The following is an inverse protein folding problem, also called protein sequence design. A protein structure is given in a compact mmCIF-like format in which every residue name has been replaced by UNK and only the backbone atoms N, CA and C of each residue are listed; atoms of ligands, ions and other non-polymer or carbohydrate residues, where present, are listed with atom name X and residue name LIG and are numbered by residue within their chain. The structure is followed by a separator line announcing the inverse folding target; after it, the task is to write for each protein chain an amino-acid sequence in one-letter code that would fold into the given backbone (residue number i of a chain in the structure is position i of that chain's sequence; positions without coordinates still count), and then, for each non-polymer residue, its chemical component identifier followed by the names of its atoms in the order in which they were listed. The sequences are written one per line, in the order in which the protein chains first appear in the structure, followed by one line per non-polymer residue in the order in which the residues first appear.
data_IF_859697619333
#
_entry.id   IF_859697619333
#
_cell.length_a   1.000
_cell.length_b   1.000
_cell.length_c   1.000
_cell.angle_alpha   90.00
_cell.angle_beta   90.00
_cell.angle_gamma   90.00
#
_symmetry.space_group_name_H-M   'P 1'
#
loop_
_entity.id
_entity.type
_entity.pdbx_description
1 polymer ?
#
# COMPACT_ATOMS: atom_id res chain seq x y z
N UNK A 1 8.78 -0.64 10.83
CA UNK A 1 7.57 0.24 10.12
C UNK A 1 8.28 -0.32 8.49
N UNK A 2 7.75 -0.60 7.75
CA UNK A 2 8.22 -0.23 6.05
C UNK A 2 8.27 1.05 5.44
N UNK A 3 8.99 1.23 4.84
CA UNK A 3 8.87 2.73 3.98
C UNK A 3 8.94 2.40 2.32
N UNK A 4 8.18 2.61 1.60
CA UNK A 4 8.05 3.37 0.21
C UNK A 4 8.99 3.87 -0.36
N UNK A 5 9.82 3.21 -0.91
CA UNK A 5 11.11 4.09 -1.22
C UNK A 5 11.09 4.72 -3.15
N UNK A 6 10.40 3.94 -3.73
CA UNK A 6 9.80 4.25 -5.18
C UNK A 6 8.41 3.32 -5.40
N UNK A 7 7.57 4.53 -6.16
CA UNK A 7 6.26 4.07 -6.72
C UNK A 7 6.30 4.73 -8.31
N UNK A 8 5.91 3.92 -8.96
CA UNK A 8 5.89 4.11 -10.42
C UNK A 8 4.13 3.33 -10.89
N UNK A 9 3.27 4.32 -11.36
CA UNK A 9 1.99 4.39 -11.55
C UNK A 9 1.98 3.19 -12.97
N UNK A 10 0.92 1.95 -13.13
CA UNK A 10 0.56 1.09 -14.12
C UNK A 10 -0.68 1.34 -14.73
N UNK A 11 -1.01 0.75 -15.67
CA UNK A 11 -2.54 0.66 -16.47
C UNK A 11 -3.56 -0.49 -15.61
N UNK A 12 -4.65 -0.10 -15.60
CA UNK A 12 -5.32 -0.41 -14.54
C UNK A 12 -5.43 -0.51 -13.15
N UNK A 13 -5.05 0.71 -12.24
CA UNK A 13 -5.36 0.89 -11.33
C UNK A 13 -4.11 -0.23 -10.67
N UNK A 14 -2.96 -0.39 -10.96
CA UNK A 14 -1.55 -1.04 -10.48
C UNK A 14 -0.45 -0.38 -10.53
N UNK A 15 0.34 -0.37 -9.06
CA UNK A 15 1.37 0.47 -8.41
C UNK A 15 2.43 0.01 -8.76
N UNK A 16 3.75 -0.29 -9.12
CA UNK A 16 4.93 -0.98 -9.21
C UNK A 16 5.56 -0.23 -7.90
N UNK A 17 5.78 -0.95 -6.91
CA UNK A 17 6.65 -0.38 -5.52
C UNK A 17 8.44 -1.03 -5.21
N UNK A 18 9.11 -0.44 -4.86
CA UNK A 18 10.38 -0.25 -3.92
C UNK A 18 10.25 -0.19 -2.63
N UNK A 19 10.68 -1.04 -1.75
CA UNK A 19 10.81 -0.19 -0.18
C UNK A 19 12.24 -0.55 0.14
N UNK A 20 12.26 -0.08 1.07
CA UNK A 20 13.53 0.58 2.19
C UNK A 20 14.06 -0.50 2.18
N UNK A 21 13.86 -1.90 2.42
CA UNK A 21 14.81 -3.14 2.17
C UNK A 21 15.41 -3.80 0.80
N UNK A 22 14.56 -2.77 -0.46
CA UNK A 22 14.97 -3.09 -1.46
C UNK A 22 14.07 -4.41 -2.07
N UNK A 23 13.20 -4.91 -1.23
CA UNK A 23 12.07 -5.62 -1.91
C UNK A 23 11.46 -4.63 -2.90
N UNK A 24 10.77 -5.18 -4.21
CA UNK A 24 10.20 -4.82 -4.75
C UNK A 24 8.74 -5.44 -5.52
N UNK A 25 7.42 -5.25 -5.86
CA UNK A 25 6.94 -5.65 -6.58
C UNK A 25 5.37 -4.67 -7.34
N UNK A 26 5.24 -5.49 -7.55
CA UNK A 26 3.52 -5.10 -7.89
C UNK A 26 2.47 -5.31 -7.38
N UNK A 27 1.78 -4.25 -7.00
CA UNK A 27 -0.03 -4.30 -6.35
C UNK A 27 -0.94 -3.53 -7.18
N UNK A 28 -2.06 -4.92 -7.24
CA UNK A 28 -3.55 -4.32 -7.44
C UNK A 28 -4.38 -3.59 -7.14
N UNK A 29 -4.91 -2.54 -7.50
CA UNK A 29 -5.85 -1.59 -6.41
C UNK A 29 -7.32 -1.49 -6.93
N UNK A 30 -7.17 -2.40 -8.11
CA UNK A 30 -8.51 -2.07 -9.37
C UNK A 30 -10.06 -2.44 -8.31
N UNK A 31 -9.55 -3.23 -7.57
CA UNK A 31 -11.04 -3.57 -6.56
C UNK A 31 -11.62 -2.87 -5.76
N UNK A 32 -10.06 -1.69 -5.16
CA UNK A 32 -10.82 -0.62 -4.14
C UNK A 32 -11.49 0.20 -5.14
N UNK A 33 -11.37 0.60 -6.34
CA UNK A 33 -12.00 1.60 -7.43
C UNK A 33 -13.39 2.05 -6.78
N UNK A 34 -13.76 3.11 -6.47
CA UNK A 34 -14.86 3.76 -5.90
C UNK A 34 -15.87 2.85 -4.82
N UNK A 35 -14.69 2.14 -4.17
CA UNK A 35 -15.51 2.02 -2.47
C UNK A 35 -15.62 2.99 -1.56
N UNK A 36 -16.08 3.65 -0.85
CA UNK A 36 -16.44 4.90 0.55
C UNK A 36 -14.76 5.45 0.14
N UNK A 37 -13.79 5.59 0.75
CA UNK A 37 -12.92 6.12 0.92
C UNK A 37 -12.31 6.19 -0.44
N UNK A 38 -12.43 5.27 -1.27
CA UNK A 38 -11.41 5.15 -2.47
C UNK A 38 -12.24 5.59 -3.36
N UNK A 39 -13.28 6.58 -3.41
CA UNK A 39 -14.44 7.24 -4.07
C UNK A 39 -13.56 7.91 -5.45
N UNK A 40 -12.49 8.61 -4.45
CA UNK A 40 -11.35 9.68 -5.46
C UNK A 40 -10.94 8.55 -6.90
N UNK A 41 -11.16 7.37 -6.68
CA UNK A 41 -10.02 6.77 -7.87
C UNK A 41 -11.21 6.37 -8.48
N UNK A 42 -12.23 6.78 -8.96
CA UNK A 42 -13.51 6.71 -10.00
C UNK A 42 -12.67 7.73 -10.87
N UNK A 43 -11.93 8.65 -10.66
CA UNK A 43 -11.29 9.64 -11.13
C UNK A 43 -9.63 9.17 -11.78
N UNK A 44 -9.64 8.17 -12.92
CA UNK A 44 -8.03 7.87 -12.97
C UNK A 44 -6.84 8.50 -12.90
N UNK A 45 -6.99 10.27 -13.26
CA UNK A 45 -5.86 10.76 -13.27
C UNK A 45 -5.72 11.18 -11.92
N UNK A 46 -7.01 10.62 -10.98
CA UNK A 46 -6.71 11.37 -9.38
C UNK A 46 -5.84 10.20 -9.31
N UNK A 47 -5.94 9.13 -9.45
CA UNK A 47 -5.26 7.59 -9.42
C UNK A 47 -3.55 8.15 -9.46
N UNK A 48 -3.38 8.88 -10.83
CA UNK A 48 -2.33 8.64 -11.41
C UNK A 48 -1.50 9.90 -10.25
N UNK A 49 -1.74 10.80 -9.46
CA UNK A 49 -1.42 11.60 -8.79
C UNK A 49 -0.91 10.90 -7.26
N UNK A 50 -0.52 9.86 -7.04
CA UNK A 50 0.23 8.72 -6.22
C UNK A 50 1.74 9.72 -5.83
N UNK A 51 1.45 9.65 -4.65
CA UNK A 51 3.07 9.72 -4.11
C UNK A 51 3.39 9.54 -2.70
N UNK A 52 4.64 9.59 -2.73
CA UNK A 52 5.30 8.90 -0.82
C UNK A 52 5.40 10.44 -0.13
N UNK A 53 4.54 10.07 1.18
CA UNK A 53 3.94 10.65 1.98
C UNK A 53 5.65 10.77 2.64
N UNK A 54 5.77 11.89 3.95
CA UNK A 54 7.23 11.84 4.64
C UNK A 54 7.14 10.78 5.24
N UNK A 55 6.58 9.74 5.63
CA UNK A 55 6.69 8.69 6.57
C UNK A 55 6.70 7.25 5.63
N UNK A 56 7.08 7.38 4.06
CA UNK A 56 6.72 6.40 3.29
C UNK A 56 5.55 5.99 2.75
N UNK A 57 4.61 6.46 3.31
CA UNK A 57 3.16 5.72 2.93
C UNK A 57 3.06 6.57 1.52
N UNK A 58 1.60 5.61 0.61
CA UNK A 58 1.40 6.21 -0.53
C UNK A 58 0.24 7.01 -0.13
N UNK A 59 0.33 8.19 -0.71
CA UNK A 59 -0.80 9.34 -0.79
C UNK A 59 -1.73 9.87 -1.91
N UNK A 60 -2.71 9.99 -1.89
CA UNK A 60 -3.55 10.82 -2.68
C UNK A 60 -3.76 12.12 -2.56
N UNK A 61 -3.56 13.58 -2.26
CA UNK A 61 -4.04 14.29 -2.52
C UNK A 61 -4.24 14.58 -0.97
N UNK A 62 -3.83 14.45 0.37
CA UNK A 62 -4.32 13.90 1.39
C UNK A 62 -5.17 13.14 1.72
N UNK A 63 -6.22 12.88 1.19
CA UNK A 63 -7.46 12.41 1.42
C UNK A 63 -7.35 11.10 1.25
N UNK A 64 -6.31 10.04 0.67
CA UNK A 64 -6.35 9.01 0.96
C UNK A 64 -4.47 8.65 1.16
N UNK A 65 -4.39 7.73 2.36
CA UNK A 65 -3.05 7.36 2.54
C UNK A 65 -3.32 5.77 2.74
N UNK A 66 -2.22 4.83 2.23
CA UNK A 66 -2.11 3.40 2.28
C UNK A 66 -0.64 3.27 3.24
N UNK A 67 -0.80 2.48 4.01
CA UNK A 67 -0.05 1.79 4.88
C UNK A 67 1.24 0.87 4.32
N UNK A 68 2.43 1.38 4.25
CA UNK A 68 3.47 0.97 3.43
C UNK A 68 3.63 -0.63 3.81
N UNK A 69 3.54 -0.82 5.18
CA UNK A 69 3.54 -2.49 5.67
C UNK A 69 2.04 -3.56 5.23
N UNK A 70 1.24 -2.78 4.69
CA UNK A 70 -0.37 -3.44 4.01
C UNK A 70 0.02 -3.82 3.03
N UNK A 71 0.81 -2.77 1.90
CA UNK A 71 1.00 -2.96 0.87
C UNK A 71 2.39 -3.75 0.40
N UNK A 72 3.34 -3.82 1.91
CA UNK A 72 4.56 -4.41 1.57
C UNK A 72 4.14 -6.34 1.90
N UNK A 73 2.98 -6.92 2.81
CA UNK A 73 2.26 -8.11 2.77
C UNK A 73 1.58 -8.04 1.44
N UNK A 74 0.81 -7.61 0.82
CA UNK A 74 0.40 -8.15 -0.12
C UNK A 74 1.52 -8.03 -1.31
N UNK A 75 2.51 -7.14 -1.28
CA UNK A 75 3.41 -7.67 -2.54
C UNK A 75 4.01 -9.06 -2.12
N UNK A 76 4.49 -9.10 -1.25
CA UNK A 76 5.24 -10.60 -0.38
C UNK A 76 4.79 -12.08 -0.03
N UNK A 77 3.37 -11.57 0.01
CA UNK A 77 2.18 -12.60 0.27
C UNK A 77 2.87 -13.40 1.83
N UNK A 78 3.76 -12.14 2.49
CA UNK A 78 4.18 -12.82 4.00
C UNK A 78 2.78 -12.36 4.74
N UNK A 79 2.81 -12.89 5.93
CA UNK A 79 1.79 -13.05 6.89
C UNK A 79 2.09 -11.75 7.82
N UNK A 80 1.43 -11.19 8.43
CA UNK A 80 1.84 -10.18 9.45
C UNK A 80 2.66 -10.32 10.48
N UNK A 81 2.54 -12.02 11.24
CA UNK A 81 3.45 -12.17 11.86
C UNK A 81 5.05 -12.47 11.38
N UNK A 82 5.14 -12.46 9.80
CA UNK A 82 6.52 -12.75 9.76
C UNK A 82 7.13 -11.31 9.81
N UNK A 83 6.45 -9.94 10.24
CA UNK A 83 7.06 -8.90 9.66
C UNK A 83 6.85 -8.19 11.14
N UNK A 84 5.71 -8.33 11.93
CA UNK A 84 6.02 -7.91 13.49
C UNK A 84 5.96 -8.75 14.20
N UNK A 85 7.00 -9.60 14.53
CA UNK A 85 7.62 -11.01 15.37
C UNK A 85 6.86 -10.70 16.84
N UNK A 86 6.35 -9.39 17.39
CA UNK A 86 5.84 -8.83 18.74
C UNK A 86 4.18 -9.99 18.03
N UNK A 87 3.43 -9.72 16.79
CA UNK A 87 1.95 -10.44 16.76
C UNK A 87 1.85 -11.88 16.98
N UNK A 88 3.05 -12.87 17.61
CA UNK A 88 3.05 -13.85 17.57
C UNK A 88 2.51 -15.26 18.67
N UNK A 89 2.78 -14.24 19.93
CA UNK A 89 2.48 -14.04 21.17
C UNK A 89 0.76 -13.45 22.10
N UNK A 90 0.39 -12.50 20.74
CA UNK A 90 -0.92 -12.22 21.56
C UNK A 90 -2.08 -13.36 21.44
N UNK A 91 -3.07 -13.48 22.34
CA UNK A 91 -4.37 -14.67 22.05
C UNK A 91 -5.17 -13.42 21.42
N UNK A 92 -5.22 -14.00 20.77
CA UNK A 92 -6.98 -13.90 19.68
C UNK A 92 -7.90 -13.78 20.09
N UNK A 93 -8.51 -12.30 21.38
CA UNK A 93 -9.33 -12.58 22.01
C UNK A 93 -10.52 -12.04 20.94
N UNK A 94 -11.67 -13.22 20.56
CA UNK A 94 -13.05 -13.23 20.12
C UNK A 94 -13.99 -12.40 20.87
#
# INVERSE_FOLDING_TARGET
MRRISKVKGLPGYRLELEFDDGVSGTVDLSEAVGKGVFALWLDPLAFDRVRIGSSGELVWDDRIDLCPDALYLKVTGKKPEDIFPALRDQPTHA
#
